data_IF_244977028126
#
_entry.id   IF_244977028126
#
_cell.length_a   1.000
_cell.length_b   1.000
_cell.length_c   1.000
_cell.angle_alpha   90.00
_cell.angle_beta   90.00
_cell.angle_gamma   90.00
#
_symmetry.space_group_name_H-M   'P 1'
#
loop_
_entity.id
_entity.type
_entity.pdbx_description
1 polymer ?
#
# COMPACT_ATOMS: atom_id res chain seq x y z
N UNK A 1 -19.73 -17.31 -4.27
CA UNK A 1 -19.74 -16.54 -2.85
C UNK A 1 -18.51 -15.72 -3.30
N UNK A 2 -18.10 -14.83 -4.02
CA UNK A 2 -17.11 -14.36 -3.61
C UNK A 2 -16.20 -13.89 -2.30
N UNK A 3 -14.79 -14.25 -1.82
CA UNK A 3 -14.76 -13.90 -0.62
C UNK A 3 -14.42 -12.32 0.00
N UNK A 4 -15.07 -11.28 -0.63
CA UNK A 4 -15.04 -9.60 -0.43
C UNK A 4 -13.79 -9.05 0.25
N UNK A 5 -12.68 -9.90 -0.08
CA UNK A 5 -11.28 -10.09 0.40
C UNK A 5 -11.04 -9.47 -0.71
N UNK A 6 -9.54 -8.10 -0.32
CA UNK A 6 -9.11 -7.00 -1.43
C UNK A 6 -8.06 -8.19 -2.30
N UNK A 7 -7.68 -8.28 -3.89
CA UNK A 7 -6.49 -8.57 -3.71
C UNK A 7 -5.68 -7.99 -3.34
N UNK A 8 -4.11 -8.36 -2.67
CA UNK A 8 -3.21 -7.69 -2.40
C UNK A 8 -1.73 -8.13 -3.34
N UNK A 9 -0.48 -7.14 -3.10
CA UNK A 9 0.69 -7.47 -3.49
C UNK A 9 1.10 -8.70 -2.41
N UNK A 10 2.01 -9.56 -2.58
CA UNK A 10 2.27 -10.43 -1.89
C UNK A 10 3.79 -9.94 -1.76
N UNK A 11 4.73 -9.76 -1.08
CA UNK A 11 6.43 -9.87 -0.94
C UNK A 11 7.26 -10.85 -1.27
N UNK A 12 7.75 -11.28 -2.34
CA UNK A 12 8.04 -12.35 -2.81
C UNK A 12 9.22 -13.42 -2.07
N UNK A 13 10.21 -12.54 -1.12
CA UNK A 13 11.14 -12.73 -0.56
C UNK A 13 10.35 -13.27 1.37
N UNK A 14 9.05 -13.10 1.46
CA UNK A 14 7.90 -13.82 2.47
C UNK A 14 6.77 -13.66 2.11
N UNK A 15 6.68 -15.18 1.37
CA UNK A 15 5.60 -15.04 0.38
C UNK A 15 4.98 -16.25 1.69
N UNK A 16 5.70 -17.20 2.28
CA UNK A 16 5.40 -18.25 3.30
C UNK A 16 4.93 -17.69 4.64
N UNK A 17 5.05 -16.24 4.61
CA UNK A 17 4.89 -15.45 5.85
C UNK A 17 3.10 -15.16 5.72
N UNK A 18 2.34 -15.04 4.25
CA UNK A 18 1.77 -14.81 3.64
C UNK A 18 0.05 -15.18 4.30
N UNK A 19 -0.37 -14.81 5.23
CA UNK A 19 -1.70 -14.94 5.68
C UNK A 19 -2.75 -14.58 5.08
N UNK A 20 -3.57 -15.46 4.38
CA UNK A 20 -4.92 -15.00 3.34
C UNK A 20 -5.83 -14.96 4.50
N UNK A 21 -6.28 -15.17 5.44
CA UNK A 21 -7.16 -14.83 6.49
C UNK A 21 -6.94 -12.91 7.11
N UNK A 22 -6.21 -12.81 7.10
CA UNK A 22 -5.60 -11.76 7.42
C UNK A 22 -5.57 -9.85 6.60
N UNK A 23 -5.96 -10.43 5.20
CA UNK A 23 -6.27 -9.87 4.40
C UNK A 23 -7.83 -9.09 4.36
N UNK A 24 -7.98 -7.69 4.21
CA UNK A 24 -8.82 -6.97 4.74
C UNK A 24 -9.89 -7.52 3.41
N UNK A 25 -11.42 -7.81 3.89
CA UNK A 25 -12.29 -7.06 2.68
C UNK A 25 -12.82 -5.95 2.39
N UNK A 26 -13.36 -5.53 1.43
CA UNK A 26 -13.96 -4.26 0.96
C UNK A 26 -14.99 -3.88 1.62
N UNK A 27 -15.41 -4.14 2.83
CA UNK A 27 -16.61 -4.03 3.58
C UNK A 27 -15.70 -3.42 5.08
N UNK A 28 -14.74 -3.68 5.33
CA UNK A 28 -13.58 -3.48 6.61
C UNK A 28 -13.37 -2.31 6.46
N UNK A 29 -12.75 -1.99 5.14
CA UNK A 29 -11.97 -0.71 4.67
C UNK A 29 -12.79 0.23 4.46
N UNK A 30 -14.24 -0.08 3.89
CA UNK A 30 -15.16 0.95 3.94
C UNK A 30 -15.63 1.50 5.06
N UNK A 31 -15.94 0.97 6.53
CA UNK A 31 -16.13 0.89 7.80
C UNK A 31 -15.03 1.58 8.46
N UNK A 32 -13.59 1.48 7.68
CA UNK A 32 -12.77 2.05 8.50
C UNK A 32 -12.78 3.88 7.95
N UNK A 33 -12.68 3.57 6.62
CA UNK A 33 -12.24 5.05 6.16
C UNK A 33 -14.24 5.85 6.76
N UNK A 34 -14.86 5.45 7.26
CA UNK A 34 -16.13 5.91 7.48
C UNK A 34 -15.83 6.19 8.81
N UNK A 35 -15.25 5.38 9.96
CA UNK A 35 -15.20 5.86 11.17
C UNK A 35 -13.70 6.89 11.28
N UNK A 36 -13.10 7.04 10.09
CA UNK A 36 -12.41 8.27 9.95
C UNK A 36 -12.64 9.33 10.01
N UNK A 37 -13.48 9.74 8.81
CA UNK A 37 -14.22 10.56 8.46
C UNK A 37 -15.41 10.98 9.66
N UNK A 38 -16.12 10.27 10.68
CA UNK A 38 -16.58 10.73 11.41
C UNK A 38 -15.91 11.26 13.24
N UNK A 39 -14.44 11.12 12.46
CA UNK A 39 -13.63 11.50 13.84
C UNK A 39 -12.71 12.52 13.16
N UNK A 40 -13.05 13.15 12.28
CA UNK A 40 -12.77 14.37 11.69
C UNK A 40 -13.38 15.80 12.07
N UNK A 41 -13.67 15.86 13.11
CA UNK A 41 -14.18 17.31 14.23
C UNK A 41 -12.93 17.84 14.98
N UNK A 42 -11.99 17.13 14.45
CA UNK A 42 -10.68 18.27 15.17
C UNK A 42 -9.62 17.94 14.04
N UNK A 43 -8.80 19.39 13.43
CA UNK A 43 -8.09 19.63 12.89
C UNK A 43 -7.72 18.73 11.91
N UNK A 44 -8.16 19.15 10.64
CA UNK A 44 -8.47 18.03 9.37
C UNK A 44 -7.12 17.81 8.65
N UNK A 45 -5.86 18.17 8.74
CA UNK A 45 -4.59 18.12 8.04
C UNK A 45 -3.81 17.05 8.40
N UNK A 46 -3.23 17.08 9.87
CA UNK A 46 -2.62 16.53 11.13
C UNK A 46 -2.93 15.19 10.32
N UNK A 47 -4.80 14.84 10.76
CA UNK A 47 -5.04 13.56 10.94
C UNK A 47 -5.45 12.76 9.88
N UNK A 48 -5.72 13.76 8.94
CA UNK A 48 -5.08 13.11 7.82
C UNK A 48 -4.01 11.77 7.24
N UNK A 49 -3.07 12.39 7.16
CA UNK A 49 -1.98 11.90 6.93
C UNK A 49 -1.29 10.51 8.41
N UNK A 50 -1.75 11.11 9.28
CA UNK A 50 -1.46 9.92 10.17
C UNK A 50 -2.34 8.89 10.63
N UNK A 51 -3.75 9.05 9.69
CA UNK A 51 -4.41 7.55 9.85
C UNK A 51 -4.11 7.35 8.47
N UNK A 52 -4.04 7.72 7.13
CA UNK A 52 -3.00 7.29 6.25
C UNK A 52 -2.25 5.77 6.53
N UNK A 53 -1.87 6.45 7.12
CA UNK A 53 -0.79 5.50 8.00
C UNK A 53 -1.06 4.28 9.22
N UNK A 54 -2.35 4.15 9.37
CA UNK A 54 -2.64 3.07 10.25
C UNK A 54 -3.86 2.29 9.30
N UNK A 55 -3.95 2.64 8.42
CA UNK A 55 -5.03 1.67 7.66
C UNK A 55 -4.55 0.60 7.73
N UNK A 56 -5.94 -0.58 8.00
CA UNK A 56 -5.37 -1.99 7.32
C UNK A 56 -4.46 -2.47 6.18
N UNK A 57 -5.10 -0.94 5.08
CA UNK A 57 -4.32 -1.74 3.69
C UNK A 57 -3.07 -1.44 3.54
N UNK A 58 -2.08 -0.61 4.75
CA UNK A 58 -1.09 -0.38 4.66
C UNK A 58 0.18 -1.07 4.58
N UNK A 59 0.39 -1.35 4.93
CA UNK A 59 1.17 -2.84 5.10
C UNK A 59 1.25 -3.68 3.81
N UNK A 60 0.29 -4.16 2.82
CA UNK A 60 0.10 -3.90 1.33
C UNK A 60 0.71 -3.15 0.84
N UNK A 61 0.06 -1.75 0.78
CA UNK A 61 0.79 -0.83 0.05
C UNK A 61 2.17 -0.35 -0.04
N UNK A 62 2.69 -0.53 1.03
CA UNK A 62 4.52 -0.67 1.08
C UNK A 62 4.84 -1.60 0.15
N UNK A 63 4.96 -2.96 -0.18
CA UNK A 63 4.75 -3.68 -0.59
C UNK A 63 5.06 -3.36 -2.04
N UNK A 64 3.89 -2.89 -2.39
CA UNK A 64 3.95 -2.29 -4.18
C UNK A 64 4.66 -0.86 -4.09
N UNK A 65 4.62 0.09 -3.27
CA UNK A 65 5.68 1.34 -3.03
C UNK A 65 7.16 0.37 -3.13
N UNK A 66 7.72 -0.02 -2.72
CA UNK A 66 8.86 -1.17 -2.80
C UNK A 66 8.87 -1.56 -4.23
N UNK A 67 8.03 -2.34 -4.68
CA UNK A 67 8.23 -3.12 -5.95
C UNK A 67 7.99 -1.43 -7.16
N UNK A 68 7.61 -0.44 -7.42
CA UNK A 68 7.36 0.78 -8.30
C UNK A 68 8.69 1.55 -7.87
N UNK A 69 9.33 1.60 -6.45
CA UNK A 69 10.64 2.27 -6.58
C UNK A 69 12.09 1.57 -7.06
N UNK A 70 11.55 -0.42 -7.36
CA UNK A 70 12.51 -0.69 -8.08
C UNK A 70 12.90 -0.45 -9.60
N UNK A 71 11.48 -0.62 -10.02
CA UNK A 71 11.50 -0.14 -11.39
C UNK A 71 11.78 0.97 -11.57
N UNK A 72 11.48 2.44 -11.07
CA UNK A 72 12.25 3.52 -10.92
C UNK A 72 13.13 3.59 -10.78
N UNK A 73 14.05 2.93 -10.18
CA UNK A 73 15.63 3.23 -9.89
C UNK A 73 16.25 2.30 -11.13
N UNK A 74 15.89 0.83 -11.75
CA UNK A 74 16.37 0.25 -12.80
C UNK A 74 16.25 1.22 -14.12
N UNK A 75 14.95 2.28 -14.19
CA UNK A 75 15.08 2.82 -15.44
C UNK A 75 15.72 4.09 -15.25
N UNK A 76 16.08 4.79 -14.35
CA UNK A 76 17.46 5.86 -14.02
C UNK A 76 18.69 5.15 -14.27
N UNK A 77 19.28 3.51 -14.34
CA UNK A 77 20.29 3.51 -14.41
C UNK A 77 20.56 3.22 -15.86
N UNK A 78 19.15 2.54 -16.83
CA UNK A 78 19.71 2.37 -18.03
C UNK A 78 19.88 3.69 -19.04
N UNK A 79 18.97 5.16 -18.23
CA UNK A 79 19.19 6.41 -18.77
C UNK A 79 20.54 6.28 -18.48
N UNK A 80 21.27 6.88 -17.37
CA UNK A 80 22.57 7.15 -17.20
C UNK A 80 23.36 6.17 -17.79
N UNK A 81 23.17 4.72 -17.39
CA UNK A 81 24.19 4.03 -18.73
C UNK A 81 24.05 4.77 -20.09
N UNK A 82 22.94 4.45 -20.84
CA UNK A 82 22.66 5.01 -21.83
C UNK A 82 23.23 6.65 -22.40
N UNK A 83 23.51 7.24 -21.19
CA UNK A 83 24.17 8.76 -21.37
C UNK A 83 25.58 8.64 -21.29
N UNK A 84 26.09 7.18 -21.13
CA UNK A 84 27.24 7.11 -21.03
C UNK A 84 28.07 6.88 -21.98
N UNK A 85 27.32 5.86 -23.08
CA UNK A 85 27.91 5.73 -24.31
C UNK A 85 27.99 6.22 -25.55
N UNK A 86 27.64 7.94 -25.60
CA UNK A 86 27.88 9.04 -26.37
C UNK A 86 28.92 9.97 -25.82
#
# INVERSE_FOLDING_TARGET
MASGKVCVPIHPDHFDDFDPFTVPTLACLLKEVTELDNAMDIDTTVVKTTNASKSLLRPFIKVFEEFVNGIRREQRQLKEEMSMEF
#
